data_IF_751387382805
#
_entry.id   IF_751387382805
#
_cell.length_a   1.000
_cell.length_b   1.000
_cell.length_c   1.000
_cell.angle_alpha   90.00
_cell.angle_beta   90.00
_cell.angle_gamma   90.00
#
_symmetry.space_group_name_H-M   'P 1'
#
loop_
_entity.id
_entity.type
_entity.pdbx_description
1 polymer ?
#
# COMPACT_ATOMS: atom_id res chain seq x y z
N UNK A 1 -7.98 5.93 27.36
CA UNK A 1 -6.78 5.74 26.57
C UNK A 1 -7.08 6.39 25.61
N UNK A 2 -5.94 7.79 25.48
CA UNK A 2 -5.97 9.07 24.07
C UNK A 2 -5.14 7.59 23.11
N UNK A 3 -5.55 7.29 22.08
CA UNK A 3 -4.79 6.74 20.83
C UNK A 3 -4.65 7.38 19.62
N UNK A 4 -3.11 7.77 19.62
CA UNK A 4 -2.02 8.44 18.68
C UNK A 4 -1.93 8.08 17.45
N UNK A 5 -3.08 8.54 16.44
CA UNK A 5 -2.79 8.62 14.68
C UNK A 5 -1.70 8.93 14.31
N UNK A 6 -0.93 10.25 14.93
CA UNK A 6 -0.01 10.52 14.19
C UNK A 6 0.90 9.33 14.37
N UNK A 7 0.82 9.05 15.51
CA UNK A 7 2.22 7.88 15.64
C UNK A 7 2.23 6.77 14.63
N UNK A 8 0.96 6.31 13.80
CA UNK A 8 0.42 5.35 13.17
C UNK A 8 0.92 5.66 11.61
N UNK A 9 0.64 7.14 11.63
CA UNK A 9 1.01 7.79 10.59
C UNK A 9 2.51 7.50 9.65
N UNK A 10 3.35 8.37 11.23
CA UNK A 10 4.73 8.05 11.46
C UNK A 10 5.49 6.96 11.37
N UNK A 11 5.04 5.66 11.75
CA UNK A 11 5.52 4.53 11.34
C UNK A 11 5.16 4.34 10.11
N UNK A 12 4.18 4.63 9.49
CA UNK A 12 3.91 3.57 8.05
C UNK A 12 4.92 4.77 7.09
N UNK A 13 4.93 6.23 7.28
CA UNK A 13 5.94 6.80 6.43
C UNK A 13 7.45 6.11 7.07
N UNK A 14 7.70 5.37 7.75
CA UNK A 14 9.15 5.47 8.21
C UNK A 14 9.50 4.02 7.39
N UNK A 15 8.33 2.74 7.36
CA UNK A 15 8.47 1.33 6.81
C UNK A 15 8.11 1.66 5.01
N UNK A 16 7.90 2.94 4.56
CA UNK A 16 7.68 3.24 2.81
C UNK A 16 9.26 3.84 2.47
N UNK A 17 9.93 4.46 3.60
CA UNK A 17 11.32 4.91 3.54
C UNK A 17 11.59 3.59 3.65
N UNK A 18 11.92 2.99 4.18
CA UNK A 18 12.93 1.76 4.50
C UNK A 18 12.90 0.68 2.98
N UNK A 19 11.20 0.99 2.63
CA UNK A 19 11.04 0.32 1.46
C UNK A 19 11.87 0.90 0.11
N UNK A 20 11.54 2.07 -0.19
CA UNK A 20 11.81 3.12 -0.80
C UNK A 20 13.82 2.79 -1.29
N UNK A 21 14.44 2.89 -0.06
CA UNK A 21 15.73 2.77 0.13
C UNK A 21 16.24 1.96 -0.26
N UNK A 22 15.87 0.46 0.18
CA UNK A 22 15.93 -0.97 -0.81
C UNK A 22 15.89 -0.79 -2.18
N UNK A 23 14.24 -0.19 -2.39
CA UNK A 23 14.62 -0.13 -4.24
C UNK A 23 15.54 0.60 -4.37
N UNK A 24 16.18 1.69 -4.32
CA UNK A 24 17.57 2.32 -4.54
C UNK A 24 18.59 1.21 -4.80
N UNK A 25 18.46 0.36 -3.53
CA UNK A 25 19.64 -0.55 -3.53
C UNK A 25 19.40 -1.75 -4.67
N UNK A 26 18.49 -2.18 -4.37
CA UNK A 26 17.80 -2.51 -5.56
C UNK A 26 18.60 -2.35 -7.31
N UNK A 27 18.10 -1.05 -7.55
CA UNK A 27 18.02 -0.01 -9.07
C UNK A 27 19.67 0.26 -9.08
N UNK A 28 20.35 0.33 -7.84
CA UNK A 28 21.75 0.42 -8.14
C UNK A 28 22.63 -1.44 -8.33
N UNK A 29 21.72 -2.69 -7.65
CA UNK A 29 22.91 -3.51 -7.27
C UNK A 29 22.50 -5.02 -8.63
N UNK A 30 21.02 -4.56 -8.86
CA UNK A 30 20.26 -5.60 -9.43
C UNK A 30 20.06 -6.83 -8.80
N UNK A 31 20.27 -6.93 -7.37
CA UNK A 31 20.00 -8.25 -6.41
C UNK A 31 18.58 -8.15 -6.22
N UNK A 32 18.01 -8.73 -6.85
CA UNK A 32 16.55 -9.62 -6.69
C UNK A 32 16.22 -10.21 -5.96
N UNK A 33 17.25 -11.44 -5.50
CA UNK A 33 16.86 -11.84 -4.74
C UNK A 33 17.04 -11.64 -3.61
N UNK A 34 18.10 -10.62 -2.88
CA UNK A 34 18.22 -9.90 -1.39
C UNK A 34 16.75 -9.12 -1.43
N UNK A 35 16.58 -8.13 -2.25
CA UNK A 35 15.60 -6.79 -1.83
C UNK A 35 14.37 -6.83 -2.49
N UNK A 36 13.79 -7.46 -3.00
CA UNK A 36 12.44 -7.54 -3.69
C UNK A 36 11.59 -7.96 -2.12
N UNK A 37 12.26 -9.27 -1.74
CA UNK A 37 11.27 -9.45 -0.68
C UNK A 37 11.20 -8.80 0.58
N UNK A 38 11.61 -7.96 1.55
CA UNK A 38 12.03 -6.78 1.92
C UNK A 38 11.42 -5.53 1.63
N UNK A 39 11.45 -5.28 0.00
CA UNK A 39 10.79 -4.24 -0.87
C UNK A 39 9.07 -4.08 -0.48
N UNK A 40 8.63 -5.36 -1.05
CA UNK A 40 7.49 -5.64 -0.70
C UNK A 40 6.46 -5.71 0.26
N UNK A 41 7.10 -6.75 1.56
CA UNK A 41 7.05 -6.63 2.83
C UNK A 41 6.44 -5.24 3.38
N UNK A 42 7.40 -4.62 3.38
CA UNK A 42 7.82 -2.61 3.82
C UNK A 42 6.04 -1.95 3.41
N UNK A 43 6.47 -2.40 1.94
CA UNK A 43 5.44 -1.62 1.07
C UNK A 43 3.78 -2.32 1.73
N UNK A 44 3.76 -3.24 1.35
CA UNK A 44 2.34 -3.26 2.01
C UNK A 44 2.06 -3.10 3.20
N UNK A 45 3.44 -3.29 4.68
CA UNK A 45 3.07 -2.85 5.49
C UNK A 45 2.71 -1.49 6.15
N UNK A 46 3.31 -0.89 5.35
CA UNK A 46 3.31 0.71 4.66
C UNK A 46 1.52 0.99 4.55
N UNK A 47 1.06 0.52 3.63
CA UNK A 47 0.14 0.17 3.31
C UNK A 47 -1.63 0.02 4.15
N UNK A 48 -1.11 -1.24 5.09
CA UNK A 48 -1.84 -1.41 5.94
C UNK A 48 -1.60 -0.65 7.00
N UNK A 49 -0.89 0.01 7.69
CA UNK A 49 -0.39 1.35 8.75
C UNK A 49 -1.28 2.81 8.30
N UNK A 50 -1.52 3.12 6.73
CA UNK A 50 -2.24 4.27 6.73
C UNK A 50 -3.81 4.09 6.25
N UNK A 51 -4.29 2.50 5.82
CA UNK A 51 -5.80 2.43 6.09
C UNK A 51 -5.34 2.57 7.92
N UNK A 52 -5.22 1.45 8.49
CA UNK A 52 -4.93 2.05 10.12
C UNK A 52 -5.61 3.08 10.23
N UNK A 53 -4.44 4.05 9.87
CA UNK A 53 -4.61 5.60 10.46
C UNK A 53 -5.79 6.41 9.92
N UNK A 54 -5.97 5.94 8.83
CA UNK A 54 -7.16 6.93 8.11
C UNK A 54 -8.55 6.43 9.16
N UNK A 55 -8.67 5.28 9.29
CA UNK A 55 -10.17 4.55 9.91
C UNK A 55 -10.07 5.46 11.81
N UNK A 56 -8.64 4.88 12.27
CA UNK A 56 -8.44 5.85 13.62
C UNK A 56 -8.78 7.11 13.97
N UNK A 57 -8.41 7.75 12.73
CA UNK A 57 -9.08 9.46 12.55
C UNK A 57 -10.40 9.50 12.28
N UNK A 58 -11.12 8.53 11.77
CA UNK A 58 -12.76 8.54 11.53
C UNK A 58 -13.23 8.00 12.97
N UNK A 59 -12.52 7.36 13.23
CA UNK A 59 -13.46 6.48 14.33
C UNK A 59 -13.23 6.30 15.83
N UNK A 60 -12.16 7.67 15.81
CA UNK A 60 -11.12 7.67 17.44
C UNK A 60 -10.76 6.57 18.36
N UNK A 61 -10.57 5.32 17.32
CA UNK A 61 -10.07 3.93 18.31
C UNK A 61 -8.93 3.00 17.01
N UNK A 62 -8.56 2.45 17.65
CA UNK A 62 -7.55 1.81 15.94
C UNK A 62 -8.24 0.33 15.88
N UNK A 63 -8.01 -0.57 14.79
CA UNK A 63 -8.34 -1.66 14.33
C UNK A 63 -7.70 -2.73 14.24
N UNK A 64 -8.15 -3.50 14.71
CA UNK A 64 -7.28 -5.10 13.94
C UNK A 64 -7.35 -5.86 12.92
N UNK A 65 -6.54 -6.52 12.55
CA UNK A 65 -6.34 -7.16 11.58
C UNK A 65 -5.35 -6.55 10.08
N UNK A 66 -5.05 -7.34 9.61
CA UNK A 66 -3.75 -7.36 8.41
C UNK A 66 -4.20 -7.47 6.82
N UNK A 67 -5.70 -7.67 6.95
CA UNK A 67 -5.74 -7.98 5.37
C UNK A 67 -7.08 -6.26 4.85
N UNK A 68 -5.93 -5.71 3.74
CA UNK A 68 -5.99 -4.46 3.59
C UNK A 68 -7.15 -4.36 2.66
N UNK A 69 -7.69 -5.03 2.07
CA UNK A 69 -9.25 -4.71 1.41
C UNK A 69 -10.59 -5.36 2.32
N UNK A 70 -10.22 -5.77 3.38
CA UNK A 70 -10.90 -5.92 4.68
C UNK A 70 -11.06 -4.70 5.54
N UNK A 71 -9.83 -4.17 5.64
CA UNK A 71 -9.58 -2.79 6.45
C UNK A 71 -9.96 -1.66 5.50
N UNK A 72 -9.36 -1.53 4.27
CA UNK A 72 -10.51 -0.66 3.44
C UNK A 72 -11.89 -0.38 3.42
N UNK A 73 -12.60 -1.62 2.86
CA UNK A 73 -14.26 -1.79 3.46
C UNK A 73 -14.58 -1.08 4.60
N UNK A 74 -13.98 -1.17 5.50
CA UNK A 74 -14.23 -0.56 7.22
C UNK A 74 -14.04 1.42 7.45
N UNK A 75 -13.13 2.02 6.47
CA UNK A 75 -13.49 3.07 6.26
C UNK A 75 -14.62 3.48 6.10
N UNK A 76 -14.86 4.69 6.05
CA UNK A 76 -15.95 5.74 5.54
C UNK A 76 -16.33 5.75 4.31
N UNK A 77 -17.45 5.68 3.90
CA UNK A 77 -18.11 5.97 2.40
C UNK A 77 -16.99 6.93 1.46
N UNK A 78 -17.50 8.00 2.46
CA UNK A 78 -16.30 9.39 1.61
C UNK A 78 -14.72 9.04 1.83
N UNK A 79 -14.39 8.58 2.83
CA UNK A 79 -12.79 8.01 2.79
C UNK A 79 -12.40 7.08 1.51
N UNK A 80 -13.12 5.96 1.91
CA UNK A 80 -13.33 5.15 0.20
C UNK A 80 -13.16 6.08 -1.18
N UNK A 81 -14.58 6.76 -1.79
CA UNK A 81 -14.59 7.58 -2.84
C UNK A 81 -13.84 7.95 -3.37
N UNK A 82 -13.11 8.88 -1.93
CA UNK A 82 -11.82 9.75 -2.38
C UNK A 82 -10.65 9.30 -2.68
N UNK A 83 -10.47 7.68 -2.33
CA UNK A 83 -9.53 7.02 -2.15
C UNK A 83 -9.66 6.39 -3.70
N UNK A 84 -10.06 5.97 -4.19
CA UNK A 84 -10.76 5.50 -5.45
C UNK A 84 -10.53 6.30 -6.71
N UNK A 85 -11.42 7.64 -6.19
CA UNK A 85 -11.31 8.58 -7.35
C UNK A 85 -9.60 9.12 -7.28
N UNK A 86 -9.14 8.98 -6.76
CA UNK A 86 -7.57 9.51 -6.80
C UNK A 86 -6.83 8.19 -7.36
N UNK A 87 -6.96 7.07 -6.78
CA UNK A 87 -6.10 6.06 -7.26
C UNK A 87 -6.48 5.78 -8.99
N UNK A 88 -7.87 5.80 -9.10
CA UNK A 88 -8.16 5.81 -10.91
C UNK A 88 -7.40 6.69 -11.81
N UNK A 89 -7.32 8.37 -10.88
CA UNK A 89 -6.42 9.32 -11.48
C UNK A 89 -5.42 8.86 -11.84
N UNK A 90 -4.34 8.19 -10.73
CA UNK A 90 -3.39 7.95 -10.94
C UNK A 90 -2.61 6.76 -11.46
N UNK A 91 -3.21 5.95 -11.40
CA UNK A 91 -2.74 3.67 -11.60
C UNK A 91 -2.32 4.68 -13.13
N UNK A 92 -3.84 5.29 -14.42
CA UNK A 92 -3.06 5.15 -15.87
C UNK A 92 -2.02 6.54 -16.10
N UNK A 93 -1.23 7.13 -14.75
CA UNK A 93 -0.38 7.73 -15.09
C UNK A 93 1.20 7.38 -15.13
N UNK A 94 0.94 5.94 -14.33
CA UNK A 94 1.86 5.03 -13.94
C UNK A 94 2.57 4.29 -14.75
N UNK A 95 3.99 4.88 -14.55
CA UNK A 95 4.62 4.10 -16.14
C UNK A 95 4.78 2.54 -15.79
N UNK A 96 5.03 2.36 -14.30
CA UNK A 96 5.11 0.46 -14.10
C UNK A 96 3.71 0.02 -14.56
N UNK A 97 2.98 0.54 -14.37
CA UNK A 97 1.22 -0.16 -14.75
C UNK A 97 1.56 -0.19 -16.28
N UNK A 98 1.71 0.86 -16.59
CA UNK A 98 1.44 1.33 -18.06
C UNK A 98 2.43 -0.16 -18.79
N UNK A 99 4.26 -0.09 -18.99
CA UNK A 99 4.82 -1.03 -18.82
C UNK A 99 4.11 -2.97 -18.53
N UNK A 100 3.16 -3.12 -17.76
CA UNK A 100 2.89 -4.23 -17.39
C UNK A 100 1.74 -4.67 -17.94
N UNK A 101 0.76 -3.97 -18.44
CA UNK A 101 -0.58 -3.76 -19.30
C UNK A 101 -0.16 -4.14 -20.64
N UNK A 102 1.16 -3.69 -20.87
CA UNK A 102 1.60 -3.88 -22.56
C UNK A 102 1.80 -5.58 -22.21
N UNK A 103 2.28 -5.74 -21.33
CA UNK A 103 3.08 -7.36 -21.63
C UNK A 103 1.63 -8.08 -21.08
N UNK A 104 1.17 -8.06 -20.65
CA UNK A 104 -0.35 -8.71 -19.55
C UNK A 104 -1.49 -7.92 -19.73
N UNK A 105 -2.12 -8.13 -20.80
CA UNK A 105 -3.03 -7.32 -20.97
C UNK A 105 -4.24 -7.34 -20.06
N UNK A 106 -4.23 -8.55 -19.90
CA UNK A 106 -5.30 -8.91 -18.46
C UNK A 106 -5.16 -8.45 -17.52
N UNK A 107 -3.94 -7.87 -17.10
CA UNK A 107 -4.04 -7.44 -15.66
C UNK A 107 -4.57 -6.43 -15.12
N UNK A 108 -5.52 -6.90 -13.78
CA UNK A 108 -6.29 -6.28 -13.03
C UNK A 108 -6.13 -5.24 -12.46
N UNK A 109 -6.25 -3.95 -12.15
CA UNK A 109 -5.52 -2.79 -11.96
C UNK A 109 -6.62 -2.24 -10.75
N UNK A 110 -8.07 -2.41 -11.05
CA UNK A 110 -9.11 -1.82 -9.55
C UNK A 110 -8.15 -2.11 -8.64
N UNK A 111 -8.49 -0.65 -8.04
CA UNK A 111 -8.02 -1.15 -6.17
C UNK A 111 -8.24 -1.71 -5.52
N UNK A 112 -9.80 -2.67 -5.57
CA UNK A 112 -10.21 -3.86 -4.65
C UNK A 112 -9.59 -4.87 -4.93
N UNK A 113 -8.92 -5.35 -6.34
CA UNK A 113 -8.60 -6.40 -6.37
C UNK A 113 -6.60 -6.05 -6.34
N UNK A 114 -6.34 -4.86 -6.25
CA UNK A 114 -4.72 -4.87 -5.80
C UNK A 114 -5.15 -4.97 -4.56
N UNK A 115 -5.65 -4.23 -3.74
CA UNK A 115 -5.56 -4.45 -2.51
C UNK A 115 -5.97 -5.98 -1.46
N UNK A 116 -6.78 -6.43 -2.36
CA UNK A 116 -6.98 -8.36 -2.10
C UNK A 116 -5.53 -9.19 -2.27
N UNK A 117 -4.93 -8.71 -3.34
CA UNK A 117 -3.68 -9.46 -3.77
C UNK A 117 -2.39 -9.28 -2.88
N UNK A 118 -2.68 -7.84 -2.08
CA UNK A 118 -1.53 -7.58 -1.54
C UNK A 118 -1.73 -7.80 0.17
N UNK A 119 -3.24 -8.42 0.42
CA UNK A 119 -3.05 -8.87 1.71
C UNK A 119 -2.82 -9.89 1.97
N UNK A 120 -2.36 -10.85 0.63
CA UNK A 120 -1.54 -12.19 0.93
C UNK A 120 0.04 -11.92 0.69
N UNK A 121 0.15 -10.90 0.33
CA UNK A 121 2.02 -10.37 0.08
C UNK A 121 3.01 -10.51 1.08
N UNK A 122 2.12 -10.10 2.39
CA UNK A 122 2.95 -10.71 3.54
C UNK A 122 3.18 -11.74 4.05
N UNK A 123 2.27 -12.52 3.44
CA UNK A 123 2.17 -14.32 3.97
C UNK A 123 3.35 -15.06 2.81
N UNK A 124 2.63 -14.73 1.23
CA UNK A 124 3.42 -15.17 0.45
C UNK A 124 5.16 -14.89 -0.15
N UNK A 125 5.54 -13.65 0.46
CA UNK A 125 6.44 -12.96 0.45
C UNK A 125 7.19 -13.60 1.44
N UNK A 126 6.90 -13.80 2.36
CA UNK A 126 7.61 -14.13 3.98
C UNK A 126 8.11 -15.67 3.79
N UNK A 127 7.38 -16.19 3.02
CA UNK A 127 7.27 -17.89 2.59
C UNK A 127 7.58 -18.06 1.18
N UNK A 128 8.45 -17.22 0.70
CA UNK A 128 8.76 -17.35 -0.95
C UNK A 128 9.37 -18.17 -1.28
N UNK A 129 9.65 -19.16 -0.20
CA UNK A 129 10.65 -20.30 -0.53
C UNK A 129 9.55 -21.72 -0.44
N UNK A 130 8.36 -21.52 -0.15
CA UNK A 130 7.08 -22.41 -0.01
C UNK A 130 6.34 -22.45 -1.50
N UNK A 131 6.65 -21.70 -2.59
CA UNK A 131 5.99 -21.62 -3.72
C UNK A 131 5.87 -19.91 -4.62
N UNK A 132 5.32 -20.02 -5.65
CA UNK A 132 5.52 -18.61 -6.76
C UNK A 132 5.24 -17.69 -6.29
N UNK A 133 5.64 -16.51 -6.72
CA UNK A 133 5.82 -15.18 -5.86
C UNK A 133 4.92 -14.47 -7.08
N UNK A 134 4.21 -13.47 -6.26
CA UNK A 134 3.50 -12.12 -7.20
C UNK A 134 3.81 -10.96 -6.90
N UNK A 135 3.92 -10.05 -8.28
CA UNK A 135 4.25 -8.72 -7.95
C UNK A 135 2.83 -7.95 -7.64
N UNK A 136 2.98 -6.75 -7.32
CA UNK A 136 2.22 -5.73 -6.88
C UNK A 136 2.34 -4.23 -7.68
N UNK A 137 2.69 -4.36 -8.84
CA UNK A 137 2.81 -3.06 -9.26
C UNK A 137 1.90 -1.78 -9.11
N UNK A 138 1.00 -1.63 -8.63
CA UNK A 138 -0.03 -0.59 -8.55
C UNK A 138 0.21 0.03 -6.89
N UNK A 139 1.01 -0.51 -5.98
CA UNK A 139 1.49 0.36 -4.82
C UNK A 139 1.78 1.28 -4.92
N UNK A 140 2.29 1.85 -5.64
CA UNK A 140 2.50 3.37 -5.29
C UNK A 140 1.35 4.34 -5.87
N UNK A 141 0.30 4.04 -6.89
CA UNK A 141 -0.78 4.91 -6.87
C UNK A 141 -1.56 4.94 -5.40
N UNK A 142 -1.83 3.69 -4.50
CA UNK A 142 -2.54 3.02 -3.35
C UNK A 142 -1.75 3.98 -2.55
N UNK A 143 -0.17 3.79 -2.03
CA UNK A 143 0.58 4.60 -1.29
C UNK A 143 -0.10 6.08 -1.40
N UNK A 144 0.00 6.76 -2.90
CA UNK A 144 -0.30 8.46 -2.99
C UNK A 144 -1.71 9.20 -2.75
N UNK A 145 -2.86 8.22 -3.05
CA UNK A 145 -3.87 8.41 -2.52
C UNK A 145 -4.58 7.88 -1.43
N UNK A 146 -3.42 7.74 -0.86
CA UNK A 146 -3.60 6.84 0.96
C UNK A 146 -3.13 7.92 1.56
N UNK A 147 -1.91 8.89 1.43
CA UNK A 147 -1.17 9.79 1.74
C UNK A 147 -2.26 11.03 1.48
N UNK A 148 -2.81 11.03 0.37
CA UNK A 148 -3.65 12.60 -0.06
C UNK A 148 -4.78 12.51 1.08
N UNK A 149 -5.02 11.32 1.44
CA UNK A 149 -6.45 11.21 1.67
C UNK A 149 -6.15 11.84 3.33
N UNK A 150 -4.98 11.34 3.88
CA UNK A 150 -4.95 11.27 5.15
C UNK A 150 -4.48 13.25 5.29
N UNK A 151 -3.93 13.55 4.37
CA UNK A 151 -3.70 14.89 4.42
C UNK A 151 -5.01 15.88 4.46
N UNK A 152 -5.89 15.40 3.75
CA UNK A 152 -7.01 16.25 3.47
C UNK A 152 -7.91 16.19 4.70
N UNK A 153 -7.70 14.62 5.47
CA UNK A 153 -8.38 14.76 6.71
C UNK A 153 -7.28 15.29 8.26
N UNK A 154 -6.18 15.58 7.49
CA UNK A 154 -4.96 16.23 8.82
C UNK A 154 -4.37 16.93 8.09
N UNK A 155 -4.83 18.22 7.33
CA UNK A 155 -4.32 18.94 6.78
C UNK A 155 -2.47 19.95 7.74
N UNK A 156 -2.60 19.14 8.68
CA UNK A 156 -1.58 19.59 9.69
C UNK A 156 -0.03 18.54 9.45
N UNK A 157 -0.50 17.56 9.03
CA UNK A 157 0.50 16.35 8.69
C UNK A 157 1.33 15.98 7.55
#
# INVERSE_FOLDING_TARGET
>A
MNYNAKAVYDSANNFLVASNALNEKLSETNDIGTYIAPIIVNTAFSIELYLKCIYMIENGQPIQGHFLDKLYRKLSKESREMIEAIYDMLVPQSPTVMILKQKIPDMKTDLDTVLKDMSSAFIKWRYNFEGSITGFPASGPIIDALKARIKILKPEW
#
